data_IF_875324034715
#
_entry.id   IF_875324034715
#
_cell.length_a   1.000
_cell.length_b   1.000
_cell.length_c   1.000
_cell.angle_alpha   90.00
_cell.angle_beta   90.00
_cell.angle_gamma   90.00
#
_symmetry.space_group_name_H-M   'P 1'
#
loop_
_entity.id
_entity.type
_entity.pdbx_description
1 polymer ?
#
# COMPACT_ATOMS: atom_id res chain seq x y z
N UNK A 1 2.69 12.05 9.20
CA UNK A 1 3.34 11.49 9.54
C UNK A 1 3.40 10.20 7.96
N UNK A 2 4.12 9.52 8.07
CA UNK A 2 3.85 8.84 6.53
C UNK A 2 3.14 7.82 6.41
N UNK A 3 2.39 7.00 7.54
CA UNK A 3 1.61 5.95 7.59
C UNK A 3 -0.03 6.54 7.41
N UNK A 4 -0.02 7.73 7.48
CA UNK A 4 -1.54 8.61 7.94
C UNK A 4 -1.33 9.20 5.87
N UNK A 5 -0.26 9.29 5.27
CA UNK A 5 -0.53 10.08 4.21
C UNK A 5 -0.75 8.34 3.15
N UNK A 6 0.18 7.53 3.51
CA UNK A 6 0.10 6.23 2.81
C UNK A 6 -1.74 5.82 3.16
N UNK A 7 -2.24 6.01 3.80
CA UNK A 7 -3.86 5.48 4.10
C UNK A 7 -4.68 6.38 3.33
N UNK A 8 -4.30 7.93 3.59
CA UNK A 8 -5.15 8.29 2.88
C UNK A 8 -4.97 8.67 1.09
N UNK A 9 -4.00 8.33 0.52
CA UNK A 9 -3.63 7.41 -0.46
C UNK A 9 -4.14 6.06 -0.77
N UNK A 10 -3.88 5.20 0.04
CA UNK A 10 -4.89 3.77 -0.54
C UNK A 10 -6.38 4.29 -0.13
N UNK A 11 -6.78 4.69 0.31
CA UNK A 11 -8.24 5.14 1.01
C UNK A 11 -8.83 5.80 -0.92
N UNK A 12 -8.37 7.02 -1.29
CA UNK A 12 -8.63 7.14 -2.58
C UNK A 12 -8.47 6.17 -3.45
N UNK A 13 -7.04 5.13 -3.73
CA UNK A 13 -7.59 4.26 -4.51
C UNK A 13 -8.48 3.35 -4.73
N UNK A 14 -8.43 2.68 -3.52
CA UNK A 14 -9.37 1.53 -3.52
C UNK A 14 -11.00 2.29 -2.82
N UNK A 15 -11.47 2.99 -2.49
CA UNK A 15 -12.71 3.53 -2.22
C UNK A 15 -13.44 2.28 -3.11
N UNK A 16 -14.69 1.90 -2.18
CA UNK A 16 -15.10 1.86 -0.55
C UNK A 16 -14.47 0.72 0.27
N UNK A 17 -13.87 -0.17 -0.19
CA UNK A 17 -12.53 -1.04 1.19
C UNK A 17 -11.98 -0.62 1.57
N UNK A 18 -11.80 -1.12 2.91
CA UNK A 18 -12.10 -0.60 3.78
C UNK A 18 -9.89 -0.55 3.99
N UNK A 19 -9.40 0.00 4.33
CA UNK A 19 -8.34 0.47 4.87
C UNK A 19 -7.96 0.69 6.14
N UNK A 20 -7.11 -0.52 6.69
CA UNK A 20 -6.63 -0.68 8.16
C UNK A 20 -5.11 -0.62 8.42
N UNK A 21 -4.55 -0.48 9.34
CA UNK A 21 -3.19 -0.41 9.67
C UNK A 21 -2.87 -1.93 9.82
N UNK A 22 -2.05 -3.12 9.46
CA UNK A 22 -1.82 -4.05 9.78
C UNK A 22 -2.27 -5.24 9.89
N UNK A 23 -3.79 -5.12 10.53
CA UNK A 23 -4.58 -6.29 10.00
C UNK A 23 -6.08 -5.82 10.03
N UNK A 24 -6.84 -6.48 9.11
CA UNK A 24 -8.52 -5.92 9.17
C UNK A 24 -9.17 -7.14 9.75
N UNK A 25 -10.44 -6.86 10.05
CA UNK A 25 -11.01 -7.65 11.00
C UNK A 25 -12.42 -7.66 10.27
N UNK A 26 -13.11 -8.79 10.17
CA UNK A 26 -14.38 -8.82 9.47
C UNK A 26 -14.17 -9.50 7.98
N UNK A 27 -15.22 -9.78 7.76
CA UNK A 27 -15.33 -9.59 6.34
C UNK A 27 -15.03 -8.80 5.19
N UNK A 28 -13.99 -9.56 3.96
CA UNK A 28 -13.23 -8.87 3.06
C UNK A 28 -14.42 -8.31 2.16
N UNK A 29 -13.67 -7.70 1.16
CA UNK A 29 -11.97 -7.55 0.88
C UNK A 29 -11.25 -6.41 1.97
N UNK A 30 -10.36 -6.32 2.72
CA UNK A 30 -9.48 -5.76 2.73
C UNK A 30 -8.54 -5.27 2.25
N UNK A 31 -7.77 -4.10 2.96
CA UNK A 31 -6.35 -3.38 2.20
C UNK A 31 -6.25 -3.14 3.45
N UNK A 32 -4.66 -3.83 4.06
CA UNK A 32 -3.75 -3.13 5.14
C UNK A 32 -2.32 -2.45 4.76
N UNK A 33 -2.16 -1.50 5.35
CA UNK A 33 -0.25 -1.15 5.08
C UNK A 33 0.50 -1.36 6.31
N UNK A 34 1.80 -1.76 6.34
CA UNK A 34 2.66 -1.95 7.19
C UNK A 34 3.81 -0.92 7.21
N UNK A 35 4.39 0.26 7.43
CA UNK A 35 5.45 1.07 6.94
C UNK A 35 6.36 1.01 8.19
N UNK A 36 7.79 0.78 7.81
CA UNK A 36 9.04 0.38 8.31
C UNK A 36 10.27 1.27 7.95
N UNK A 37 10.94 1.96 8.84
CA UNK A 37 11.87 3.13 8.42
C UNK A 37 13.57 1.74 7.73
N UNK A 38 13.50 2.82 6.58
CA UNK A 38 14.70 1.79 6.13
C UNK A 38 16.34 2.78 6.21
N UNK A 39 15.89 4.32 6.01
CA UNK A 39 16.62 5.13 6.19
C UNK A 39 16.05 6.50 6.79
N UNK A 40 16.98 7.24 7.52
CA UNK A 40 16.28 8.70 7.98
C UNK A 40 17.11 9.84 7.33
N UNK A 41 17.42 11.25 7.58
CA UNK A 41 17.70 11.89 6.76
C UNK A 41 16.64 13.54 6.17
N UNK A 42 16.88 14.17 5.51
CA UNK A 42 16.36 15.11 4.75
C UNK A 42 15.34 14.17 3.90
N UNK A 43 15.83 13.81 3.27
CA UNK A 43 15.40 12.46 2.59
C UNK A 43 14.93 11.30 2.88
N UNK A 44 13.69 10.79 3.26
CA UNK A 44 14.13 9.48 4.00
C UNK A 44 13.75 8.39 3.36
N UNK A 45 13.91 7.03 3.74
CA UNK A 45 13.62 6.09 3.16
C UNK A 45 12.42 5.09 3.64
N UNK A 46 11.51 4.24 3.19
CA UNK A 46 10.71 3.45 4.18
C UNK A 46 10.52 2.71 3.28
N UNK A 47 9.61 1.33 3.28
CA UNK A 47 9.54 0.34 2.56
C UNK A 47 7.27 0.16 3.52
N UNK A 48 6.81 0.21 2.31
CA UNK A 48 5.77 -0.21 2.49
C UNK A 48 5.17 -1.29 2.43
N UNK A 49 4.65 -2.01 2.93
CA UNK A 49 4.04 -3.50 2.80
C UNK A 49 2.28 -3.28 2.63
N UNK A 50 1.82 -3.63 1.66
CA UNK A 50 0.35 -3.27 1.24
C UNK A 50 -0.16 -4.73 1.21
N UNK A 51 -1.51 -5.22 2.12
CA UNK A 51 -1.86 -6.73 1.65
C UNK A 51 -3.13 -6.33 1.21
N UNK A 52 -3.90 -7.02 -0.10
CA UNK A 52 -4.87 -6.95 0.00
C UNK A 52 -5.64 -8.33 0.01
N UNK A 53 -6.42 -8.97 1.18
CA UNK A 53 -7.13 -9.64 1.46
C UNK A 53 -8.30 -10.00 0.93
N UNK A 54 -8.93 -11.16 0.31
CA UNK A 54 -10.23 -11.18 -0.17
C UNK A 54 -10.49 -12.74 -0.38
N UNK A 55 -11.76 -12.97 -0.04
CA UNK A 55 -12.03 -14.40 -0.31
C UNK A 55 -12.36 -14.61 -2.27
N UNK A 56 -11.99 -13.67 -2.67
CA UNK A 56 -12.09 -13.78 -4.36
C UNK A 56 -10.84 -13.47 -4.70
N UNK A 57 -10.18 -14.31 -5.40
CA UNK A 57 -8.54 -13.84 -6.08
C UNK A 57 -8.59 -13.08 -7.14
N UNK A 58 -9.57 -12.81 -8.12
CA UNK A 58 -9.82 -12.08 -9.19
C UNK A 58 -10.10 -11.22 -8.78
N UNK A 59 -10.81 -10.45 -7.96
CA UNK A 59 -10.97 -9.16 -7.47
C UNK A 59 -9.82 -8.81 -6.58
N UNK A 60 -9.39 -9.63 -5.76
CA UNK A 60 -8.18 -9.24 -5.28
C UNK A 60 -6.78 -8.47 -6.09
N UNK A 61 -6.44 -9.35 -7.17
CA UNK A 61 -5.58 -8.93 -8.79
C UNK A 61 -6.17 -7.73 -8.70
N UNK A 62 -7.44 -7.03 -9.09
CA UNK A 62 -8.16 -5.69 -9.88
C UNK A 62 -7.61 -4.77 -9.00
N UNK A 63 -7.98 -5.23 -7.53
CA UNK A 63 -7.33 -4.14 -6.04
C UNK A 63 -5.77 -3.75 -6.25
N UNK A 64 -5.25 -5.21 -6.50
CA UNK A 64 -3.90 -4.94 -7.05
C UNK A 64 -3.11 -4.11 -8.00
N UNK A 65 -3.68 -4.14 -9.11
CA UNK A 65 -3.74 -3.56 -10.10
C UNK A 65 -3.94 -1.89 -9.90
N UNK A 66 -4.84 -1.93 -9.57
CA UNK A 66 -5.43 -0.14 -8.92
C UNK A 66 -4.04 0.28 -8.20
N UNK A 67 -4.07 -0.03 -6.86
CA UNK A 67 -2.47 0.43 -6.33
C UNK A 67 -1.35 0.04 -6.97
N UNK A 68 -0.89 -0.95 -7.61
CA UNK A 68 0.21 -0.42 -8.49
C UNK A 68 0.33 0.62 -9.42
N UNK A 69 -1.12 0.82 -9.90
CA UNK A 69 -1.08 2.00 -11.22
C UNK A 69 -0.53 3.45 -10.42
N UNK A 70 -0.84 3.63 -9.40
CA UNK A 70 -0.98 4.57 -8.73
C UNK A 70 0.22 4.82 -8.07
N UNK A 71 0.94 3.76 -7.38
CA UNK A 71 2.20 3.41 -6.43
C UNK A 71 3.37 3.02 -7.24
N UNK A 72 3.55 2.21 -8.04
CA UNK A 72 4.51 1.73 -8.51
C UNK A 72 5.30 3.16 -9.80
N UNK A 73 5.55 3.81 -9.45
CA UNK A 73 5.65 5.32 -10.07
C UNK A 73 6.94 5.53 -10.84
N UNK A 74 7.04 5.74 -12.46
CA UNK A 74 7.96 6.25 -13.52
C UNK A 74 8.40 7.74 -12.88
N UNK A 75 9.72 8.04 -13.31
CA UNK A 75 10.45 9.13 -13.23
C UNK A 75 9.56 9.99 -13.88
N UNK A 76 9.02 9.84 -14.77
CA UNK A 76 8.09 10.92 -15.10
C UNK A 76 7.02 11.77 -14.76
N UNK A 77 6.67 11.00 -13.57
CA UNK A 77 5.42 11.02 -13.06
C UNK A 77 5.53 11.90 -11.87
N UNK A 78 4.65 12.90 -11.63
CA UNK A 78 5.15 13.91 -10.15
C UNK A 78 4.97 13.01 -9.15
N UNK A 79 5.62 13.51 -8.28
CA UNK A 79 5.82 13.40 -6.91
C UNK A 79 4.11 13.25 -6.29
N UNK A 80 3.53 11.96 -5.42
CA UNK A 80 2.57 12.22 -4.54
C UNK A 80 2.32 13.24 -3.57
N UNK A 81 1.68 14.27 -3.41
CA UNK A 81 1.79 14.88 -1.70
C UNK A 81 0.16 14.72 -1.44
N UNK A 82 0.39 14.66 0.25
CA UNK A 82 -0.17 14.16 1.07
C UNK A 82 -0.42 15.33 2.54
N UNK A 83 -1.05 16.22 2.33
CA UNK A 83 -0.89 17.09 3.24
C UNK A 83 0.49 18.20 3.28
N UNK A 84 1.55 17.62 4.29
CA UNK A 84 2.35 17.92 4.34
C UNK A 84 3.38 16.91 3.95
N UNK A 85 3.51 16.01 3.38
CA UNK A 85 4.30 14.81 3.43
C UNK A 85 4.51 14.56 1.13
N UNK A 86 5.62 14.41 1.12
CA UNK A 86 5.67 14.19 -0.05
C UNK A 86 6.90 13.61 -0.67
N UNK A 87 5.95 12.44 -1.48
CA UNK A 87 6.70 10.84 -1.41
C UNK A 87 6.92 10.58 -2.87
N UNK A 88 7.87 9.42 -3.64
CA UNK A 88 8.01 8.86 -4.54
C UNK A 88 7.53 7.26 -4.39
N UNK A 89 7.45 6.42 -4.71
CA UNK A 89 7.09 5.12 -4.49
C UNK A 89 7.22 4.30 -5.75
N UNK A 90 8.00 3.30 -5.58
CA UNK A 90 8.27 2.03 -6.55
C UNK A 90 8.30 1.14 -5.98
N UNK A 91 7.60 -0.27 -7.08
CA UNK A 91 7.56 -1.46 -6.40
C UNK A 91 8.91 -2.51 -6.26
N UNK A 92 8.77 -3.17 -5.01
CA UNK A 92 10.05 -3.39 -4.74
C UNK A 92 9.70 -5.33 -4.71
N UNK A 93 8.30 -5.79 -4.56
CA UNK A 93 8.06 -7.37 -4.18
C UNK A 93 6.57 -6.83 -4.05
N UNK A 94 6.45 -8.33 -4.09
CA UNK A 94 5.24 -8.83 -3.47
C UNK A 94 5.08 -10.68 -3.52
N UNK A 95 3.81 -10.57 -3.73
CA UNK A 95 3.40 -12.41 -3.91
C UNK A 95 1.97 -12.51 -3.47
N UNK A 96 1.80 -13.88 -3.76
CA UNK A 96 0.26 -14.12 -3.44
C UNK A 96 0.55 -15.20 -1.96
N UNK A 97 -0.59 -16.15 -1.41
CA UNK A 97 -0.52 -16.76 -1.05
C UNK A 97 -1.97 -16.82 -0.42
N UNK A 98 -2.69 -18.17 -0.39
CA UNK A 98 -4.13 -18.59 0.82
C UNK A 98 -3.88 -18.85 2.21
N UNK A 99 -4.02 -17.83 2.80
CA UNK A 99 -4.71 -18.15 4.15
C UNK A 99 -5.43 -19.44 4.52
N UNK A 100 -5.15 -20.43 4.78
CA UNK A 100 -6.41 -21.63 5.13
C UNK A 100 -6.88 -21.13 6.71
N UNK A 101 -6.26 -20.62 7.18
CA UNK A 101 -6.77 -20.31 8.54
C UNK A 101 -8.33 -19.29 8.21
N UNK A 102 -7.90 -18.28 7.58
CA UNK A 102 -9.14 -17.50 7.38
C UNK A 102 -9.95 -17.67 6.02
N UNK A 103 -9.71 -18.53 5.06
CA UNK A 103 -10.21 -18.95 3.90
C UNK A 103 -10.40 -17.60 3.03
N UNK A 104 -9.04 -17.21 3.01
CA UNK A 104 -8.60 -15.79 2.44
C UNK A 104 -7.23 -16.12 1.10
N UNK A 105 -7.73 -15.05 0.35
CA UNK A 105 -6.25 -14.84 -0.32
C UNK A 105 -5.64 -13.55 0.13
N UNK A 106 -4.29 -13.98 0.54
CA UNK A 106 -3.85 -12.68 0.68
C UNK A 106 -2.79 -12.09 -0.68
N UNK A 107 -3.17 -10.99 -0.77
CA UNK A 107 -2.04 -10.49 -2.59
C UNK A 107 -0.92 -9.84 -1.53
N UNK A 108 0.23 -9.61 -1.74
CA UNK A 108 1.47 -8.08 -1.01
C UNK A 108 1.84 -7.63 -2.14
N UNK A 109 2.49 -6.41 -1.92
CA UNK A 109 2.95 -5.22 -2.84
C UNK A 109 3.97 -4.66 -1.72
N UNK A 110 5.26 -5.08 -2.19
CA UNK A 110 6.07 -3.95 -1.19
C UNK A 110 7.38 -3.10 -2.14
N UNK A 111 6.37 -1.79 -1.58
CA UNK A 111 7.16 -0.76 -2.20
C UNK A 111 8.28 -0.08 -0.79
N UNK A 112 9.25 0.46 -2.02
CA UNK A 112 9.98 1.33 -1.45
C UNK A 112 9.58 3.23 -1.53
N UNK A 113 9.77 3.33 -0.82
CA UNK A 113 9.06 5.38 -0.49
C UNK A 113 10.23 6.17 -0.05
N UNK A 114 10.46 7.02 -1.26
CA UNK A 114 11.26 8.28 -0.84
C UNK A 114 10.27 9.25 -0.28
N UNK A 115 10.37 9.83 0.85
CA UNK A 115 9.66 10.71 0.68
C UNK A 115 10.74 11.92 2.25
N UNK A 116 9.69 13.08 2.14
CA UNK A 116 10.18 14.47 2.73
C UNK A 116 9.11 15.03 3.56
N UNK A 117 9.20 15.63 4.32
CA UNK A 117 7.84 16.54 5.11
C UNK A 117 8.08 17.94 4.01
N UNK A 118 7.22 18.82 3.87
CA UNK A 118 7.07 20.14 2.92
C UNK A 118 8.09 21.34 3.36
#
# INVERSE_FOLDING_TARGET
MLEIAIKNILDQIVSPIKVTPVFGVGEGPFVTYTVTAVDGGVVKQSQAEIKIIDSDFDNALLIREKILKKLDMESKVPSLVDNDIVLRSSLAGGGSLFNEGIQMWELSCIFIINWRCK
#
